data_IF_312998398682
#
_entry.id   IF_312998398682
#
_cell.length_a   1.000
_cell.length_b   1.000
_cell.length_c   1.000
_cell.angle_alpha   90.00
_cell.angle_beta   90.00
_cell.angle_gamma   90.00
#
_symmetry.space_group_name_H-M   'P 1'
#
loop_
_entity.id
_entity.type
_entity.pdbx_description
1 polymer ?
#
# COMPACT_ATOMS: atom_id res chain seq x y z
N UNK A 1 -58.53 -72.58 -34.27
CA UNK A 1 -58.31 -71.54 -34.51
C UNK A 1 -57.08 -71.03 -33.91
N UNK A 2 -56.01 -71.63 -33.17
CA UNK A 2 -55.01 -71.68 -34.58
C UNK A 2 -54.54 -70.45 -35.29
N UNK A 3 -53.68 -69.52 -34.65
CA UNK A 3 -52.40 -69.02 -35.51
C UNK A 3 -51.26 -69.02 -35.01
N UNK A 4 -50.24 -70.01 -35.27
CA UNK A 4 -49.13 -69.53 -34.66
C UNK A 4 -48.13 -68.71 -34.94
N UNK A 5 -47.01 -68.55 -34.27
CA UNK A 5 -45.82 -67.60 -34.17
C UNK A 5 -45.05 -67.94 -33.09
N UNK A 6 -44.24 -68.84 -33.72
CA UNK A 6 -42.52 -69.21 -33.25
C UNK A 6 -41.95 -68.66 -33.58
N UNK A 7 -40.70 -68.70 -32.57
CA UNK A 7 -39.51 -67.54 -32.55
C UNK A 7 -39.00 -68.14 -31.00
N UNK A 8 -37.73 -69.05 -31.54
CA UNK A 8 -36.79 -69.59 -30.49
C UNK A 8 -35.74 -68.80 -30.32
N UNK A 9 -34.72 -68.68 -29.65
CA UNK A 9 -33.51 -68.79 -29.80
C UNK A 9 -32.68 -67.84 -28.65
N UNK A 10 -32.09 -68.07 -27.31
CA UNK A 10 -31.08 -67.34 -26.85
C UNK A 10 -29.62 -67.67 -27.52
N UNK A 11 -29.31 -66.90 -28.31
CA UNK A 11 -28.05 -67.13 -29.04
C UNK A 11 -27.03 -66.42 -28.61
N UNK A 12 -25.89 -66.69 -28.09
CA UNK A 12 -24.60 -65.94 -27.23
C UNK A 12 -24.25 -65.40 -27.95
N UNK A 13 -23.63 -63.96 -27.55
CA UNK A 13 -22.56 -63.03 -28.04
C UNK A 13 -21.56 -63.60 -27.19
N UNK A 14 -20.14 -63.87 -28.11
CA UNK A 14 -19.23 -64.51 -27.20
C UNK A 14 -18.33 -63.67 -26.18
N UNK A 15 -18.08 -64.78 -24.76
CA UNK A 15 -17.03 -64.22 -23.54
C UNK A 15 -15.48 -64.20 -24.95
N UNK A 16 -15.25 -62.84 -25.30
CA UNK A 16 -13.95 -62.80 -25.43
C UNK A 16 -12.94 -62.34 -24.55
N UNK A 17 -12.45 -64.27 -24.58
CA UNK A 17 -11.20 -64.82 -24.10
C UNK A 17 -9.89 -64.20 -24.86
N UNK A 18 -9.01 -63.02 -24.74
CA UNK A 18 -7.85 -63.00 -25.00
C UNK A 18 -7.63 -61.76 -24.30
N UNK A 19 -6.59 -61.42 -23.62
CA UNK A 19 -5.39 -61.44 -23.13
C UNK A 19 -5.58 -61.75 -21.62
N UNK A 20 -4.83 -63.16 -20.94
CA UNK A 20 -4.74 -63.39 -19.81
C UNK A 20 -2.82 -63.19 -19.91
N UNK A 21 -2.24 -62.02 -19.77
CA UNK A 21 -0.74 -61.57 -20.29
C UNK A 21 -0.79 -60.15 -19.71
N UNK A 22 -0.93 -59.96 -18.67
CA UNK A 22 -0.40 -58.64 -17.79
C UNK A 22 -0.18 -58.47 -16.44
N UNK A 23 0.34 -60.11 -15.96
CA UNK A 23 0.63 -59.97 -15.08
C UNK A 23 2.32 -59.96 -14.79
N UNK A 24 2.57 -58.06 -15.20
CA UNK A 24 3.94 -58.00 -15.02
C UNK A 24 4.17 -56.55 -14.51
N UNK A 25 4.59 -56.85 -13.11
CA UNK A 25 5.16 -56.09 -12.46
C UNK A 25 6.28 -54.88 -12.65
N UNK A 26 5.84 -54.30 -13.92
CA UNK A 26 6.35 -52.72 -14.50
C UNK A 26 6.27 -52.16 -13.53
N UNK A 27 7.65 -52.28 -12.41
CA UNK A 27 7.67 -51.19 -11.75
C UNK A 27 8.57 -50.30 -12.16
N UNK A 28 8.61 -49.89 -13.43
CA UNK A 28 9.64 -48.64 -14.15
C UNK A 28 8.86 -47.29 -13.54
N UNK A 29 9.18 -46.71 -13.57
CA UNK A 29 8.57 -44.97 -12.61
C UNK A 29 7.81 -44.70 -14.35
N UNK A 30 6.51 -44.60 -14.11
CA UNK A 30 5.60 -43.97 -15.34
C UNK A 30 6.35 -42.48 -16.01
N UNK A 31 6.91 -42.13 -17.38
CA UNK A 31 7.25 -41.14 -17.97
C UNK A 31 6.12 -40.20 -17.48
N UNK A 32 6.95 -39.13 -16.65
CA UNK A 32 5.55 -38.15 -16.41
C UNK A 32 5.28 -37.35 -17.94
N UNK A 33 3.78 -37.09 -18.31
CA UNK A 33 3.72 -36.19 -18.77
C UNK A 33 4.34 -34.74 -18.90
N UNK A 34 5.14 -34.25 -20.21
CA UNK A 34 5.42 -33.60 -21.05
C UNK A 34 4.66 -32.17 -20.08
N UNK A 35 3.51 -32.12 -19.70
CA UNK A 35 2.49 -31.11 -18.94
C UNK A 35 2.80 -30.93 -17.50
N UNK A 36 3.27 -32.15 -16.74
CA UNK A 36 3.34 -32.20 -15.29
C UNK A 36 5.10 -31.49 -15.34
N UNK A 37 6.07 -32.13 -16.37
CA UNK A 37 7.02 -31.86 -16.00
C UNK A 37 7.08 -29.77 -15.79
N UNK A 38 6.59 -29.76 -17.27
CA UNK A 38 6.77 -28.30 -17.25
C UNK A 38 5.62 -27.65 -15.54
N UNK A 39 4.87 -28.14 -15.08
CA UNK A 39 4.30 -27.43 -14.07
C UNK A 39 5.03 -27.39 -12.75
N UNK A 40 6.14 -28.52 -12.77
CA UNK A 40 7.16 -29.01 -11.89
C UNK A 40 8.37 -27.80 -11.80
N UNK A 41 8.62 -27.86 -13.51
CA UNK A 41 9.50 -26.97 -13.54
C UNK A 41 9.55 -25.23 -13.57
N UNK A 42 7.87 -25.02 -13.30
CA UNK A 42 7.64 -23.42 -13.10
C UNK A 42 7.48 -23.26 -11.80
N UNK A 43 7.18 -24.63 -10.94
CA UNK A 43 7.25 -24.38 -9.06
C UNK A 43 8.41 -24.04 -8.99
N UNK A 44 9.19 -25.25 -9.67
CA UNK A 44 10.66 -24.87 -9.38
C UNK A 44 11.21 -23.25 -9.11
N UNK A 45 11.23 -23.05 -10.12
CA UNK A 45 11.80 -21.62 -10.36
C UNK A 45 10.70 -20.49 -9.10
N UNK A 46 9.63 -20.29 -9.20
CA UNK A 46 8.77 -19.83 -8.57
C UNK A 46 9.38 -19.81 -7.16
N UNK A 47 9.99 -21.07 -6.73
CA UNK A 47 10.36 -21.41 -5.00
C UNK A 47 11.66 -20.41 -5.18
N UNK A 48 12.32 -20.52 -6.45
CA UNK A 48 14.31 -19.89 -6.19
C UNK A 48 13.86 -18.42 -6.11
N UNK A 49 13.08 -17.75 -6.34
CA UNK A 49 11.86 -16.48 -6.81
C UNK A 49 11.54 -15.98 -5.26
N UNK A 50 10.93 -16.53 -5.01
CA UNK A 50 10.04 -16.41 -3.63
C UNK A 50 10.57 -16.98 -2.05
N UNK A 51 10.92 -17.94 -2.02
CA UNK A 51 11.76 -19.38 -0.62
C UNK A 51 10.67 -19.61 -0.96
N UNK A 52 10.80 -20.47 0.60
CA UNK A 52 9.88 -21.61 1.03
C UNK A 52 8.54 -21.46 1.90
N UNK A 53 7.70 -21.90 1.62
CA UNK A 53 6.54 -21.99 2.04
C UNK A 53 6.14 -21.48 3.32
N UNK A 54 7.23 -21.69 4.35
CA UNK A 54 7.34 -21.70 5.56
C UNK A 54 8.12 -20.62 6.01
N UNK A 55 9.02 -19.55 5.26
CA UNK A 55 9.50 -18.52 4.96
C UNK A 55 8.68 -17.58 4.34
N UNK A 56 8.14 -17.81 3.84
CA UNK A 56 6.80 -16.81 2.87
C UNK A 56 5.61 -16.22 4.26
N UNK A 57 5.36 -17.41 4.32
CA UNK A 57 4.49 -17.58 6.04
C UNK A 57 4.96 -16.81 6.90
N UNK A 58 6.05 -17.16 7.25
CA UNK A 58 7.08 -16.47 8.16
C UNK A 58 7.23 -14.58 8.03
N UNK A 59 7.48 -14.37 6.98
CA UNK A 59 7.60 -12.69 6.40
C UNK A 59 6.19 -12.19 5.94
N UNK A 60 5.41 -12.81 6.12
CA UNK A 60 4.20 -12.19 6.63
C UNK A 60 3.51 -12.54 7.54
N UNK A 61 4.36 -12.92 8.52
CA UNK A 61 3.68 -12.92 10.43
C UNK A 61 2.38 -13.43 10.67
N UNK A 62 1.56 -14.59 9.42
CA UNK A 62 0.54 -15.17 9.09
C UNK A 62 1.21 -16.78 10.16
N UNK A 63 -0.17 -17.33 11.00
CA UNK A 63 -0.14 -18.43 11.44
C UNK A 63 -0.94 -19.90 10.31
N UNK A 64 -0.01 -21.01 10.44
CA UNK A 64 -0.71 -21.96 9.67
C UNK A 64 -1.76 -21.96 8.65
N UNK A 65 -3.00 -21.25 10.02
CA UNK A 65 -4.49 -21.64 9.87
C UNK A 65 -4.72 -20.07 8.74
N UNK A 66 -4.24 -19.25 9.35
CA UNK A 66 -4.35 -18.36 8.59
C UNK A 66 -3.72 -18.14 6.87
N UNK A 67 -2.87 -18.55 6.68
CA UNK A 67 -2.37 -18.66 5.42
C UNK A 67 -2.99 -19.86 4.84
N UNK A 68 -3.60 -21.18 5.21
CA UNK A 68 -4.42 -21.51 4.59
C UNK A 68 -5.73 -20.78 4.06
N UNK A 69 -6.64 -20.19 5.05
CA UNK A 69 -7.40 -18.96 4.75
C UNK A 69 -7.35 -18.25 3.41
N UNK A 70 -6.12 -17.59 3.57
CA UNK A 70 -5.40 -16.86 2.50
C UNK A 70 -5.46 -17.60 0.66
N UNK A 71 -5.09 -18.73 1.21
CA UNK A 71 -5.27 -19.47 0.03
C UNK A 71 -6.20 -20.16 -0.69
N UNK A 72 -7.28 -20.03 0.48
CA UNK A 72 -8.62 -20.38 0.21
C UNK A 72 -8.48 -22.19 0.71
N UNK A 73 -7.65 -22.77 1.18
CA UNK A 73 -7.02 -24.11 0.96
C UNK A 73 -7.35 -24.45 2.48
N UNK A 74 -7.97 -26.27 2.87
CA UNK A 74 -7.78 -26.85 4.34
C UNK A 74 -6.51 -26.56 4.96
N UNK A 75 -6.52 -25.73 6.07
CA UNK A 75 -5.61 -25.90 7.20
C UNK A 75 -4.03 -27.41 7.18
N UNK A 76 -5.34 -28.54 7.22
CA UNK A 76 -4.48 -29.70 7.22
C UNK A 76 -3.56 -30.16 5.98
N UNK A 77 -4.17 -29.04 4.70
CA UNK A 77 -3.27 -29.41 3.80
C UNK A 77 -2.10 -28.52 3.35
N UNK A 78 -2.08 -27.71 4.44
CA UNK A 78 -1.03 -26.68 4.12
C UNK A 78 0.15 -27.24 4.82
N UNK A 79 0.02 -28.05 6.52
CA UNK A 79 0.63 -29.02 7.35
C UNK A 79 1.33 -30.55 6.33
N UNK A 80 0.44 -30.58 5.30
CA UNK A 80 1.22 -32.01 4.75
C UNK A 80 2.09 -31.20 4.01
N UNK A 81 1.49 -30.18 3.16
CA UNK A 81 3.08 -30.07 1.91
C UNK A 81 4.16 -29.32 2.83
N UNK A 82 4.46 -28.77 3.97
CA UNK A 82 5.18 -27.98 4.77
C UNK A 82 6.02 -29.53 5.25
N UNK A 83 5.58 -30.42 5.52
CA UNK A 83 6.28 -31.78 6.02
C UNK A 83 6.87 -32.46 5.29
N UNK A 84 6.52 -32.39 4.15
CA UNK A 84 7.23 -33.25 2.62
C UNK A 84 7.87 -32.50 1.78
N UNK A 85 8.43 -30.99 2.39
CA UNK A 85 9.72 -30.09 1.59
C UNK A 85 8.95 -29.59 0.94
N UNK A 86 8.19 -29.18 1.02
CA UNK A 86 7.01 -27.83 0.14
C UNK A 86 6.42 -28.95 -0.81
N UNK A 87 6.16 -29.60 -1.01
CA UNK A 87 5.54 -30.31 -2.06
C UNK A 87 3.72 -29.83 -2.27
N UNK A 88 3.52 -28.13 -2.44
CA UNK A 88 2.54 -27.96 -2.65
C UNK A 88 2.17 -27.81 -4.52
N UNK A 89 1.06 -27.75 -4.58
CA UNK A 89 0.45 -27.94 -5.91
C UNK A 89 0.71 -26.42 -6.92
N UNK A 90 1.24 -26.94 -8.21
CA UNK A 90 1.53 -25.64 -9.00
C UNK A 90 0.74 -24.40 -8.99
N UNK A 91 -0.48 -24.28 -8.64
CA UNK A 91 -1.23 -23.47 -8.70
C UNK A 91 -1.53 -22.60 -6.89
N UNK A 92 -0.91 -23.13 -6.20
CA UNK A 92 -0.82 -22.30 -4.70
C UNK A 92 0.21 -22.08 -4.81
N UNK A 93 1.64 -22.74 -5.85
CA UNK A 93 2.93 -21.41 -5.50
C UNK A 93 2.24 -20.40 -6.46
N UNK A 94 1.46 -20.03 -7.65
CA UNK A 94 1.40 -19.17 -8.16
C UNK A 94 0.21 -18.04 -7.60
N UNK A 95 -0.67 -18.73 -7.15
CA UNK A 95 -1.24 -17.38 -6.57
C UNK A 95 -0.38 -16.88 -5.26
N UNK A 96 0.58 -17.85 -4.53
CA UNK A 96 1.40 -17.00 -3.36
C UNK A 96 2.41 -15.87 -4.38
N UNK A 97 2.64 -16.18 -5.83
CA UNK A 97 3.61 -15.20 -6.31
C UNK A 97 2.76 -13.98 -6.98
N UNK A 98 1.77 -14.08 -6.87
CA UNK A 98 0.30 -12.87 -7.29
C UNK A 98 0.24 -12.30 -6.29
N UNK A 99 -0.08 -12.71 -4.87
CA UNK A 99 -0.12 -12.00 -3.67
C UNK A 99 1.01 -11.47 -3.19
N UNK A 100 2.27 -11.64 -3.31
CA UNK A 100 3.43 -10.88 -3.52
C UNK A 100 3.64 -9.81 -4.09
N UNK A 101 3.55 -10.25 -5.31
CA UNK A 101 3.41 -8.80 -6.50
C UNK A 101 2.50 -8.19 -6.43
N UNK A 102 1.47 -8.25 -5.73
CA UNK A 102 0.31 -7.04 -5.53
C UNK A 102 0.60 -6.37 -4.20
N UNK A 103 0.91 -7.10 -3.52
CA UNK A 103 1.50 -6.47 -2.11
C UNK A 103 2.19 -5.20 -2.24
N UNK A 104 3.52 -6.09 -3.21
CA UNK A 104 4.51 -4.75 -3.83
C UNK A 104 3.72 -3.29 -4.03
N UNK A 105 2.73 -3.45 -4.88
CA UNK A 105 2.36 -2.69 -5.54
C UNK A 105 1.16 -1.83 -5.12
N UNK A 106 0.48 -2.57 -4.25
CA UNK A 106 -0.74 -1.66 -3.22
C UNK A 106 -0.10 -1.52 -1.57
N UNK A 107 0.36 -0.60 -1.84
CA UNK A 107 1.34 0.18 -0.42
C UNK A 107 0.13 0.01 0.85
N UNK A 108 -0.16 -0.74 1.54
CA UNK A 108 -0.86 -0.88 2.87
C UNK A 108 -1.85 -2.42 2.69
N UNK A 109 -1.43 -3.26 1.74
CA UNK A 109 -2.57 -4.26 1.52
C UNK A 109 -2.20 -5.22 2.59
N UNK A 110 -2.64 -5.69 3.49
CA UNK A 110 -2.61 -6.41 4.58
C UNK A 110 -3.25 -8.12 4.44
N UNK A 111 -2.91 -9.14 4.52
CA UNK A 111 -3.50 -10.30 4.65
C UNK A 111 -5.07 -10.30 4.84
N UNK A 112 -5.54 -9.78 6.16
CA UNK A 112 -6.42 -9.43 6.64
C UNK A 112 -7.71 -8.80 6.04
N UNK A 113 -7.09 -8.40 4.91
CA UNK A 113 -7.92 -7.43 3.37
C UNK A 113 -9.01 -8.93 2.84
N UNK A 114 -8.36 -10.01 2.66
CA UNK A 114 -8.76 -11.11 1.96
C UNK A 114 -9.17 -11.83 3.44
N UNK A 115 -8.79 -12.35 3.90
CA UNK A 115 -9.31 -13.29 5.30
C UNK A 115 -10.37 -12.69 5.85
N UNK A 116 -10.52 -11.36 5.91
CA UNK A 116 -12.07 -11.19 6.94
C UNK A 116 -13.22 -10.69 6.25
N UNK A 117 -14.53 -11.36 6.78
CA UNK A 117 -15.46 -12.23 5.45
C UNK A 117 -16.26 -10.79 5.70
N UNK A 118 -15.87 -9.76 5.73
CA UNK A 118 -16.85 -8.59 5.34
C UNK A 118 -15.98 -7.51 4.99
N UNK A 119 -16.20 -7.09 3.72
CA UNK A 119 -15.48 -5.79 3.30
C UNK A 119 -16.10 -4.71 3.39
N UNK A 120 -17.14 -4.48 4.50
CA UNK A 120 -17.78 -3.56 4.97
C UNK A 120 -17.09 -3.23 5.65
N UNK A 121 -16.57 -4.08 6.77
CA UNK A 121 -16.25 -3.67 7.97
C UNK A 121 -14.63 -2.99 7.61
N UNK A 122 -14.13 -3.63 6.90
CA UNK A 122 -12.78 -2.88 5.94
C UNK A 122 -13.18 -1.73 5.36
N UNK A 123 -14.08 -1.40 4.80
CA UNK A 123 -14.32 -0.40 4.11
C UNK A 123 -14.97 1.02 5.19
N UNK A 124 -15.53 0.25 6.27
CA UNK A 124 -15.73 1.43 7.51
C UNK A 124 -14.94 1.35 8.09
N UNK A 125 -13.97 0.80 7.97
CA UNK A 125 -12.43 1.24 9.02
C UNK A 125 -11.80 2.15 8.56
N UNK A 126 -11.97 2.10 6.60
CA UNK A 126 -10.80 2.52 5.67
C UNK A 126 -11.48 4.21 5.69
N UNK A 127 -13.06 3.96 5.99
CA UNK A 127 -13.42 5.58 5.76
C UNK A 127 -13.28 6.17 7.11
N UNK A 128 -13.29 5.51 8.32
CA UNK A 128 -13.11 6.64 9.68
C UNK A 128 -11.72 6.72 9.24
N UNK A 129 -11.04 6.63 9.17
CA UNK A 129 -8.96 6.93 8.80
C UNK A 129 -8.77 8.17 8.30
N UNK A 130 -9.79 7.54 7.29
CA UNK A 130 -9.93 9.07 6.56
C UNK A 130 -10.82 10.40 6.68
N UNK A 131 -11.56 9.97 7.54
CA UNK A 131 -12.40 11.07 8.03
C UNK A 131 -11.50 11.79 9.53
N UNK A 132 -10.85 10.98 10.02
CA UNK A 132 -9.78 11.37 11.33
C UNK A 132 -8.76 12.00 10.21
N UNK A 133 -8.23 11.81 9.34
CA UNK A 133 -7.21 12.59 8.63
C UNK A 133 -7.64 14.05 8.22
N UNK A 134 -8.65 14.01 7.54
CA UNK A 134 -9.17 15.25 7.35
C UNK A 134 -9.63 15.94 7.88
N UNK A 135 -10.24 15.47 9.52
CA UNK A 135 -9.77 15.83 10.26
C UNK A 135 -8.76 16.99 11.20
N UNK A 136 -7.94 15.84 11.26
CA UNK A 136 -6.55 16.73 11.57
C UNK A 136 -5.83 17.86 10.64
N UNK A 137 -6.33 17.59 9.39
CA UNK A 137 -5.78 18.24 8.47
C UNK A 137 -6.81 19.98 8.38
N UNK A 138 -7.79 19.58 8.93
CA UNK A 138 -8.92 21.14 9.11
C UNK A 138 -8.42 22.01 10.10
N UNK A 139 -7.53 20.62 11.38
CA UNK A 139 -7.14 21.22 12.71
C UNK A 139 -6.23 22.05 11.98
N UNK A 140 -5.42 21.74 11.92
CA UNK A 140 -3.97 22.12 11.38
C UNK A 140 -3.54 23.32 10.50
N UNK A 141 -4.97 23.26 9.49
CA UNK A 141 -4.64 24.38 8.63
C UNK A 141 -5.42 25.80 9.26
N UNK A 142 -6.94 25.13 10.44
CA UNK A 142 -6.80 26.09 11.70
C UNK A 142 -5.83 26.74 12.29
N UNK A 143 -5.18 26.09 12.84
CA UNK A 143 -3.85 26.73 13.60
C UNK A 143 -3.17 27.31 12.65
N UNK A 144 -2.73 26.76 11.57
CA UNK A 144 -1.86 27.74 10.63
C UNK A 144 -2.13 28.77 10.52
N UNK A 145 -3.57 28.88 9.87
CA UNK A 145 -4.49 30.54 9.80
C UNK A 145 -4.88 31.57 10.82
N UNK A 146 -4.10 30.62 12.21
CA UNK A 146 -4.40 31.78 13.32
C UNK A 146 -2.82 32.54 13.34
N UNK A 147 -1.83 31.56 13.08
CA UNK A 147 -0.27 31.88 13.08
C UNK A 147 -0.18 32.93 12.25
N UNK A 148 -0.58 32.76 11.13
CA UNK A 148 -0.36 33.70 9.55
C UNK A 148 -1.26 35.14 10.35
N UNK A 149 -2.43 34.95 10.59
CA UNK A 149 -2.90 36.39 11.35
C UNK A 149 -2.34 36.78 12.45
N UNK A 150 -1.91 36.49 13.05
CA UNK A 150 -0.73 36.78 13.85
C UNK A 150 0.56 37.24 13.69
N UNK A 151 1.15 36.76 13.16
CA UNK A 151 2.49 37.09 11.87
C UNK A 151 1.78 38.59 10.82
N UNK A 152 0.15 38.74 10.29
CA UNK A 152 -0.06 39.66 9.60
C UNK A 152 0.15 40.71 10.50
N UNK A 153 -0.76 41.13 11.59
CA UNK A 153 -0.84 41.93 12.80
C UNK A 153 0.65 42.08 13.16
N UNK A 154 2.02 41.73 13.96
CA UNK A 154 2.72 42.13 13.60
C UNK A 154 3.55 42.91 12.83
N UNK A 155 3.13 41.94 11.31
CA UNK A 155 3.76 42.92 10.23
C UNK A 155 3.21 44.39 10.26
N UNK A 156 1.78 44.21 10.20
CA UNK A 156 1.39 45.42 10.33
C UNK A 156 1.52 46.47 11.47
N UNK A 157 2.06 45.97 12.73
CA UNK A 157 2.26 46.92 13.88
C UNK A 157 3.76 47.48 13.54
N UNK A 158 4.83 46.38 12.93
CA UNK A 158 6.03 47.02 13.18
C UNK A 158 5.51 47.97 11.61
N UNK A 159 5.18 47.97 10.76
CA UNK A 159 4.87 49.28 9.41
C UNK A 159 4.70 50.43 10.03
N UNK A 160 3.61 50.37 10.97
CA UNK A 160 3.34 51.62 11.33
C UNK A 160 4.41 52.21 12.21
N UNK A 161 5.29 51.50 13.03
CA UNK A 161 6.28 51.94 13.56
C UNK A 161 7.43 52.82 13.44
N UNK A 162 7.64 51.66 11.79
CA UNK A 162 8.66 52.28 11.16
C UNK A 162 8.09 53.72 10.24
N UNK A 163 7.07 53.61 10.26
CA UNK A 163 6.22 54.50 9.51
C UNK A 163 6.45 56.39 10.45
N UNK A 164 6.28 56.04 11.64
CA UNK A 164 6.32 56.70 12.52
C UNK A 164 7.49 57.11 13.34
N UNK A 165 8.62 56.46 13.28
CA UNK A 165 10.07 56.59 13.27
C UNK A 165 10.80 57.50 12.29
N UNK A 166 10.27 57.44 10.78
CA UNK A 166 10.12 57.82 9.84
C UNK A 166 9.85 58.85 9.35
N UNK A 167 8.63 59.47 10.40
CA UNK A 167 8.24 61.13 10.45
C UNK A 167 9.01 61.48 11.47
N UNK A 168 9.09 60.78 12.70
CA UNK A 168 10.23 61.79 13.81
C UNK A 168 11.02 61.58 13.12
N UNK A 169 12.13 61.47 12.48
CA UNK A 169 13.48 61.28 11.70
C UNK A 169 13.06 62.77 10.96
N UNK A 170 12.38 62.77 10.22
CA UNK A 170 11.91 63.77 9.02
C UNK A 170 11.23 65.26 9.52
N UNK A 171 10.79 64.91 11.14
CA UNK A 171 10.77 66.09 11.64
C UNK A 171 12.03 66.61 12.55
N UNK A 172 12.87 65.89 13.15
CA UNK A 172 14.10 66.32 13.63
C UNK A 172 14.75 67.00 12.16
N UNK A 173 15.07 65.79 11.22
CA UNK A 173 15.66 66.87 9.97
C UNK A 173 15.50 67.79 9.76
N UNK A 174 14.03 68.56 9.68
CA UNK A 174 13.52 69.56 9.29
C UNK A 174 13.89 70.38 10.60
N UNK A 175 13.49 70.29 11.56
CA UNK A 175 14.05 71.25 12.96
C UNK A 175 15.25 71.57 13.09
N UNK A 176 16.46 70.65 12.99
CA UNK A 176 17.53 70.72 12.63
C UNK A 176 18.22 72.12 11.65
N UNK A 177 17.50 72.00 10.78
CA UNK A 177 17.72 73.22 9.48
C UNK A 177 16.84 74.45 9.99
N UNK A 178 16.08 74.55 10.57
CA UNK A 178 15.47 75.79 11.31
C UNK A 178 16.32 75.95 12.62
N UNK A 179 16.41 75.24 13.25
CA UNK A 179 17.67 75.46 14.25
C UNK A 179 18.65 76.52 13.70
N UNK A 180 19.41 75.59 12.59
CA UNK A 180 20.88 76.16 12.00
C UNK A 180 20.49 77.23 11.31
N UNK A 181 19.45 77.62 10.71
CA UNK A 181 18.95 79.41 9.67
C UNK A 181 18.78 80.16 10.99
N UNK A 182 18.58 79.58 12.07
CA UNK A 182 18.31 80.60 13.89
C UNK A 182 19.66 81.23 13.88
N UNK A 183 20.38 80.07 14.22
CA UNK A 183 21.56 80.13 14.95
C UNK A 183 22.66 81.10 13.55
N UNK A 184 22.98 80.54 12.65
CA UNK A 184 23.51 81.54 11.47
C UNK A 184 22.75 83.18 11.29
N UNK A 185 21.41 83.01 11.53
CA UNK A 185 21.13 84.82 11.86
C UNK A 185 21.12 85.31 12.66
N UNK A 186 21.59 84.73 13.93
CA UNK A 186 22.16 85.69 15.01
C UNK A 186 23.78 85.24 15.17
N UNK A 187 24.05 85.02 14.84
CA UNK A 187 26.06 85.10 14.25
C UNK A 187 26.22 86.21 13.84
N UNK A 188 24.70 85.92 12.18
CA UNK A 188 25.12 87.30 11.49
C UNK A 188 25.13 88.89 12.39
N UNK A 189 23.94 88.76 13.23
CA UNK A 189 24.00 89.81 13.85
C UNK A 189 24.36 90.20 14.70
N UNK A 190 25.29 89.26 15.56
CA UNK A 190 26.31 89.35 16.20
C UNK A 190 27.77 90.10 15.71
N UNK A 191 27.95 89.42 14.49
CA UNK A 191 29.15 90.13 13.65
C UNK A 191 29.13 91.22 13.26
N UNK A 192 28.04 91.65 12.91
CA UNK A 192 27.10 93.07 12.87
C UNK A 192 27.19 93.89 13.67
N UNK A 193 27.26 93.56 14.83
CA UNK A 193 27.60 95.05 15.88
C UNK A 193 28.84 94.49 16.65
N UNK A 194 29.59 93.84 16.16
CA UNK A 194 31.14 94.07 16.87
C UNK A 194 31.72 94.56 15.58
N UNK A 195 31.77 94.47 14.64
CA UNK A 195 32.08 95.10 13.09
C UNK A 195 32.09 96.61 13.03
N UNK A 196 31.33 97.14 14.18
CA UNK A 196 30.56 98.92 14.29
C UNK A 196 31.64 99.39 15.14
#
# INVERSE_FOLDING_TARGET
MELEGQGLGPEGFEKGAFDEGFLGDDLGPRSKTSLRMHYEAQVQVVRNQIGNLEEIRGNLGLSQRKMAQLLLVDPSTWTRWTKHGDEAPPHIWRALQWYLALKEKIPGLTPQYFISTSPQVLHQKALKELDLERQERIENMGNLSLQLQNLTRERTDLNQELLKLKKDLNFHKKMSIVILLISFSWAAVFWFWKGL
#
